data_IF_973841825571
#
_entry.id   IF_973841825571
#
_cell.length_a   1.000
_cell.length_b   1.000
_cell.length_c   1.000
_cell.angle_alpha   90.00
_cell.angle_beta   90.00
_cell.angle_gamma   90.00
#
_symmetry.space_group_name_H-M   'P 1'
#
loop_
_entity.id
_entity.type
_entity.pdbx_description
1 polymer ?
#
# COMPACT_ATOMS: atom_id res chain seq x y z
N UNK A 1 -17.59 -5.41 -0.60
CA UNK A 1 -16.58 -4.44 -1.76
C UNK A 1 -16.52 -3.33 -0.90
N UNK A 2 -15.37 -3.25 -0.59
CA UNK A 2 -14.29 -2.14 -0.18
C UNK A 2 -13.52 -1.88 -0.85
N UNK A 3 -13.96 -0.65 -1.88
CA UNK A 3 -13.28 0.07 -2.58
C UNK A 3 -11.77 0.35 -1.60
N UNK A 4 -10.54 0.27 -1.99
CA UNK A 4 -9.35 1.00 -1.15
C UNK A 4 -8.92 1.86 -2.19
N UNK A 5 -8.11 3.03 -1.50
CA UNK A 5 -7.41 3.81 -2.73
C UNK A 5 -6.02 3.11 -2.56
N UNK A 6 -5.90 2.22 -3.50
CA UNK A 6 -4.41 1.48 -4.09
C UNK A 6 -3.78 2.72 -4.34
N UNK A 7 -3.59 3.85 -4.75
CA UNK A 7 -2.67 4.80 -4.88
C UNK A 7 -1.99 5.29 -4.14
N UNK A 8 -3.22 5.69 -2.95
CA UNK A 8 -2.54 5.81 -1.52
C UNK A 8 -1.59 5.17 -0.60
N UNK A 9 -1.91 3.73 -0.87
CA UNK A 9 -1.49 2.46 -0.77
C UNK A 9 -0.05 2.33 -1.30
N UNK A 10 -0.20 2.42 -2.26
CA UNK A 10 0.94 2.43 -3.36
C UNK A 10 2.00 2.97 -2.37
N UNK A 11 1.84 4.22 -2.44
CA UNK A 11 2.81 5.36 -1.86
C UNK A 11 3.29 4.79 -0.72
N UNK A 12 2.09 4.46 0.50
CA UNK A 12 2.83 3.93 1.80
C UNK A 12 4.04 2.83 1.83
N UNK A 13 3.47 1.72 1.30
CA UNK A 13 4.16 0.46 0.80
C UNK A 13 5.33 1.14 0.32
N UNK A 14 5.73 1.93 -1.00
CA UNK A 14 7.04 2.95 -1.25
C UNK A 14 7.63 3.25 0.10
N UNK A 15 6.75 4.48 0.64
CA UNK A 15 7.60 4.69 1.50
C UNK A 15 8.54 4.01 2.73
N UNK A 16 7.53 2.60 3.07
CA UNK A 16 7.72 1.80 3.98
C UNK A 16 9.14 0.94 3.42
N UNK A 17 9.42 0.67 2.01
CA UNK A 17 10.19 0.10 1.35
C UNK A 17 11.42 0.92 1.71
N UNK A 18 11.43 2.35 0.62
CA UNK A 18 12.66 3.21 0.75
C UNK A 18 12.89 4.05 1.75
N UNK A 19 11.87 4.01 3.43
CA UNK A 19 12.44 4.75 4.68
C UNK A 19 13.15 4.24 5.58
N UNK A 20 14.55 4.78 5.75
CA UNK A 20 14.83 4.47 7.19
C UNK A 20 14.56 5.45 8.17
N UNK A 21 13.44 6.46 7.95
CA UNK A 21 13.08 7.39 8.84
C UNK A 21 11.59 7.38 9.58
N UNK A 22 11.39 8.22 10.00
CA UNK A 22 9.76 7.90 11.14
C UNK A 22 8.47 7.72 9.99
N UNK A 23 8.02 7.17 9.84
CA UNK A 23 7.14 6.89 9.14
C UNK A 23 5.69 7.66 9.06
N UNK A 24 5.39 8.63 8.57
CA UNK A 24 4.75 9.67 8.52
C UNK A 24 3.47 9.66 7.65
N UNK A 25 1.79 8.64 7.31
CA UNK A 25 1.59 8.92 6.24
C UNK A 25 0.22 9.43 5.79
N UNK A 26 0.18 10.83 7.30
CA UNK A 26 -0.20 11.57 7.18
C UNK A 26 0.56 12.67 5.97
N UNK A 27 1.90 13.11 5.78
CA UNK A 27 2.77 13.62 5.31
C UNK A 27 2.85 13.03 4.29
N UNK A 28 2.63 11.98 3.78
CA UNK A 28 2.97 10.99 2.53
C UNK A 28 1.64 11.57 1.70
N UNK A 29 0.22 11.88 2.61
CA UNK A 29 -0.76 11.98 1.90
C UNK A 29 -0.97 13.72 1.45
N UNK A 30 -0.39 14.30 2.45
CA UNK A 30 -0.03 15.82 2.24
C UNK A 30 0.93 16.03 0.88
N UNK A 31 1.78 15.26 0.59
CA UNK A 31 2.55 15.29 -0.46
C UNK A 31 2.08 14.77 -1.89
N UNK A 32 1.31 13.71 -1.86
CA UNK A 32 0.19 13.38 -3.02
C UNK A 32 -0.82 14.57 -3.46
N UNK A 33 -1.18 15.04 -2.16
CA UNK A 33 -2.39 16.45 -2.19
C UNK A 33 -1.15 17.38 -3.07
N UNK A 34 -0.50 17.94 -2.77
CA UNK A 34 0.43 18.60 -3.59
C UNK A 34 1.49 18.21 -4.72
N UNK A 35 1.47 17.18 -4.92
CA UNK A 35 2.06 16.44 -6.18
C UNK A 35 0.69 16.62 -7.40
N UNK A 36 -0.13 15.97 -6.70
CA UNK A 36 -1.61 15.81 -7.72
C UNK A 36 -1.84 17.74 -8.07
N UNK A 37 -2.37 18.52 -7.00
CA UNK A 37 -2.71 19.61 -7.16
C UNK A 37 -1.68 20.36 -8.69
N UNK A 38 -0.03 19.98 -8.03
CA UNK A 38 0.88 20.69 -9.38
C UNK A 38 0.41 19.91 -10.73
N UNK A 39 0.30 18.93 -10.55
CA UNK A 39 0.00 18.19 -11.70
C UNK A 39 -1.39 19.28 -12.57
N UNK A 40 -2.64 19.31 -11.82
CA UNK A 40 -3.56 19.96 -12.00
C UNK A 40 -5.14 19.10 -11.64
N UNK A 41 -4.19 17.92 -10.90
CA UNK A 41 -5.65 17.05 -10.44
C UNK A 41 -6.74 17.55 -9.32
N UNK A 42 -7.54 17.17 -9.40
CA UNK A 42 -8.63 17.04 -8.40
C UNK A 42 -8.26 16.46 -7.26
N UNK A 43 -7.45 17.06 -6.04
CA UNK A 43 -6.70 16.33 -4.46
C UNK A 43 -8.06 15.67 -3.70
N UNK A 44 -9.62 16.45 -3.83
CA UNK A 44 -10.92 15.96 -2.64
C UNK A 44 -10.13 16.72 -1.35
N UNK A 45 -10.46 16.02 -0.39
CA UNK A 45 -10.18 16.43 1.22
C UNK A 45 -9.25 15.98 1.46
N UNK A 46 -8.24 16.93 1.76
CA UNK A 46 -6.65 16.75 2.56
C UNK A 46 -7.07 16.00 3.84
N UNK A 47 -8.22 16.55 4.21
CA UNK A 47 -7.93 16.18 5.56
C UNK A 47 -8.94 14.57 5.86
N UNK A 48 -9.53 14.23 4.58
CA UNK A 48 -10.27 12.65 4.50
C UNK A 48 -8.49 11.81 4.01
N UNK A 49 -8.19 12.15 3.28
CA UNK A 49 -6.95 11.59 2.52
C UNK A 49 -5.58 12.00 3.67
N UNK A 50 -5.67 12.59 4.76
CA UNK A 50 -4.63 12.32 5.38
C UNK A 50 -5.21 11.11 6.76
N UNK A 51 -6.38 11.27 6.81
CA UNK A 51 -7.23 9.98 7.78
C UNK A 51 -7.19 8.72 7.24
N UNK A 52 -7.46 8.87 5.51
CA UNK A 52 -7.47 7.19 4.78
C UNK A 52 -5.89 7.03 5.51
N UNK A 53 -4.75 7.28 5.24
CA UNK A 53 -3.09 7.14 5.13
C UNK A 53 -3.06 6.27 6.63
N UNK A 54 -3.62 7.31 7.48
CA UNK A 54 -3.63 6.77 9.16
C UNK A 54 -4.22 5.78 9.41
N UNK A 55 -5.28 5.37 8.78
CA UNK A 55 -6.58 4.27 9.16
C UNK A 55 -5.44 3.17 8.17
N UNK A 56 -5.34 3.05 7.02
CA UNK A 56 -4.75 2.50 6.12
C UNK A 56 -3.18 2.23 6.91
N UNK A 57 -2.00 2.46 7.56
CA UNK A 57 -1.12 2.03 8.55
C UNK A 57 -1.47 1.81 9.58
N UNK A 58 -2.63 2.35 10.19
CA UNK A 58 -3.35 0.75 11.23
C UNK A 58 -3.64 -0.58 10.64
N UNK A 59 -4.45 -0.78 9.13
CA UNK A 59 -4.54 -1.79 8.94
C UNK A 59 -3.68 -2.46 8.32
N UNK A 60 -2.69 -2.00 7.63
CA UNK A 60 -1.41 -2.76 6.87
C UNK A 60 -0.39 -3.24 7.96
N UNK A 61 -0.75 -2.31 9.23
CA UNK A 61 0.63 -3.00 10.43
C UNK A 61 -0.25 -4.56 11.13
N UNK A 62 -2.25 -3.89 11.44
CA UNK A 62 -2.99 -5.09 11.82
C UNK A 62 -2.90 -6.23 11.10
N UNK A 63 -3.06 -6.58 10.00
CA UNK A 63 -2.75 -7.61 8.99
C UNK A 63 -1.48 -7.75 7.91
N UNK A 64 -0.66 -7.50 9.02
CA UNK A 64 1.19 -8.21 8.45
C UNK A 64 1.38 -7.84 7.15
N UNK A 65 1.14 -6.85 6.50
CA UNK A 65 2.05 -6.37 5.22
C UNK A 65 2.85 -5.29 5.78
N UNK A 66 2.72 -4.99 6.93
CA UNK A 66 4.36 -3.68 7.50
C UNK A 66 4.42 -4.48 8.80
N UNK A 67 5.46 -3.92 9.22
CA UNK A 67 5.91 -4.99 10.70
C UNK A 67 6.91 -3.76 11.03
N UNK A 68 6.96 -3.68 12.28
CA UNK A 68 7.96 -2.66 12.81
C UNK A 68 9.60 -2.47 12.79
N UNK A 69 9.94 -2.00 12.11
CA UNK A 69 11.24 -2.11 11.82
C UNK A 69 12.15 -1.96 13.55
N UNK A 70 13.07 -3.47 13.63
CA UNK A 70 13.39 -4.03 14.65
C UNK A 70 14.64 -3.38 14.70
N UNK A 71 15.34 -3.20 16.55
CA UNK A 71 15.91 -2.23 17.05
C UNK A 71 17.37 -2.45 16.52
N UNK A 72 17.71 -3.64 15.87
CA UNK A 72 18.85 -4.09 15.51
C UNK A 72 19.08 -3.60 14.20
N UNK A 73 17.75 -2.69 13.01
CA UNK A 73 18.21 -2.08 12.37
C UNK A 73 17.98 -0.83 12.38
N UNK A 74 18.17 0.04 13.31
CA UNK A 74 17.45 1.40 14.08
C UNK A 74 16.13 1.10 14.33
N UNK A 75 15.25 0.43 14.64
CA UNK A 75 13.47 -0.04 15.06
C UNK A 75 14.00 1.52 16.34
N UNK A 76 12.63 2.54 16.24
CA UNK A 76 12.40 2.87 17.48
C UNK A 76 10.55 3.03 17.27
N UNK A 77 10.01 2.16 17.13
CA UNK A 77 8.84 2.01 17.17
C UNK A 77 7.94 2.73 16.05
N UNK A 78 8.74 3.86 15.46
CA UNK A 78 8.18 5.15 14.71
C UNK A 78 8.48 4.68 12.77
N UNK A 79 9.45 3.46 12.49
CA UNK A 79 10.00 3.27 11.74
C UNK A 79 9.18 1.87 11.51
N UNK A 80 9.21 1.39 9.52
CA UNK A 80 8.59 0.24 9.87
C UNK A 80 9.14 -0.48 8.62
N UNK A 81 9.14 -1.79 8.63
CA UNK A 81 9.88 -2.93 6.96
C UNK A 81 8.40 -3.19 6.49
N UNK A 82 8.88 -3.60 5.38
CA UNK A 82 8.01 -4.36 4.33
C UNK A 82 8.12 -5.97 5.22
N UNK A 83 6.64 -6.65 5.27
CA UNK A 83 6.90 -8.12 5.10
C UNK A 83 6.49 -8.57 3.76
N UNK A 84 6.88 -10.45 3.84
CA UNK A 84 6.77 -10.64 2.17
C UNK A 84 5.75 -10.07 1.98
N UNK A 85 4.62 -10.55 2.71
CA UNK A 85 3.18 -9.74 2.34
C UNK A 85 2.88 -8.12 1.61
N UNK A 86 3.82 -7.20 2.66
CA UNK A 86 3.61 -5.93 1.99
C UNK A 86 4.32 -6.29 0.97
N UNK A 87 5.62 -6.83 0.60
CA UNK A 87 6.23 -6.84 -0.59
C UNK A 87 5.22 -7.25 -1.86
N UNK A 88 4.23 -8.48 -1.53
CA UNK A 88 3.82 -8.98 -2.64
C UNK A 88 2.50 -8.17 -3.07
N UNK A 89 2.36 -7.37 -1.96
CA UNK A 89 0.97 -6.18 -2.52
C UNK A 89 1.14 -5.62 -3.04
N UNK A 90 2.52 -4.84 -2.94
CA UNK A 90 3.04 -3.65 -3.59
C UNK A 90 3.69 -4.00 -5.26
N UNK A 91 4.20 -5.20 -5.33
CA UNK A 91 4.22 -5.80 -6.65
C UNK A 91 3.08 -6.22 -7.08
N UNK A 92 1.92 -6.29 -6.92
CA UNK A 92 0.42 -6.47 -7.12
C UNK A 92 -0.29 -5.15 -7.58
N UNK A 93 0.52 -4.02 -7.31
CA UNK A 93 -0.78 -2.75 -6.64
C UNK A 93 0.44 -1.55 -7.61
N UNK A 94 1.42 -2.34 -7.72
CA UNK A 94 2.83 -1.23 -8.58
C UNK A 94 2.30 -0.78 -10.16
N UNK A 95 1.87 0.77 -10.29
CA UNK A 95 1.44 0.88 -11.40
C UNK A 95 2.36 1.49 -12.50
N UNK A 96 3.65 0.26 -12.28
CA UNK A 96 4.28 -0.07 -13.35
C UNK A 96 4.73 -1.07 -14.64
N UNK A 97 3.28 -1.78 -14.78
CA UNK A 97 2.70 -2.76 -15.27
C UNK A 97 1.60 -2.65 -16.10
N UNK A 98 2.08 -2.29 -17.34
CA UNK A 98 1.08 -2.15 -18.39
C UNK A 98 -0.40 -3.01 -18.60
N UNK A 99 -0.82 -3.47 -18.81
CA UNK A 99 -1.86 -4.44 -19.28
C UNK A 99 -3.38 -4.35 -18.66
N UNK A 100 -4.61 -4.96 -19.17
CA UNK A 100 -6.14 -5.37 -19.57
C UNK A 100 -6.09 -5.86 -17.42
N UNK A 101 -4.99 -6.70 -17.58
CA UNK A 101 -5.97 -7.76 -16.19
C UNK A 101 -4.38 -7.10 -15.22
N UNK A 102 -4.60 -6.00 -14.85
CA UNK A 102 -4.25 -5.45 -13.37
C UNK A 102 -4.34 -5.67 -12.06
N UNK A 103 -3.75 -6.15 -11.25
CA UNK A 103 -4.28 -7.09 -10.48
C UNK A 103 -4.93 -6.23 -9.12
N UNK A 104 -4.88 -4.96 -9.04
CA UNK A 104 -5.73 -3.91 -8.85
C UNK A 104 -7.23 -4.45 -8.72
N UNK A 105 -7.51 -4.66 -10.09
CA UNK A 105 -8.79 -5.15 -10.27
C UNK A 105 -9.01 -6.61 -9.81
N UNK A 106 -8.67 -7.07 -10.01
CA UNK A 106 -8.75 -8.47 -8.52
C UNK A 106 -8.68 -8.83 -7.37
N UNK A 107 -8.08 -7.75 -7.18
CA UNK A 107 -7.80 -6.80 -5.65
C UNK A 107 -9.72 -6.38 -5.00
N UNK A 108 -9.62 -5.22 -6.04
CA UNK A 108 -10.69 -4.81 -5.90
C UNK A 108 -12.29 -5.28 -6.13
N UNK A 109 -12.58 -6.45 -6.83
CA UNK A 109 -13.09 -7.41 -7.05
C UNK A 109 -13.72 -8.20 -5.76
N UNK A 110 -12.81 -8.11 -4.47
CA UNK A 110 -13.03 -9.02 -3.71
C UNK A 110 -13.93 -8.08 -2.64
N UNK A 111 -14.19 -8.67 -0.94
CA UNK A 111 -15.04 -8.05 0.16
C UNK A 111 -14.57 -7.13 0.55
N UNK A 112 -13.41 -7.69 1.51
CA UNK A 112 -12.35 -7.21 1.77
C UNK A 112 -10.95 -7.58 1.05
N UNK A 113 -10.18 -7.13 0.25
CA UNK A 113 -8.81 -7.29 -0.47
C UNK A 113 -7.81 -7.19 0.48
N UNK A 114 -7.69 -6.48 1.68
CA UNK A 114 -6.69 -6.66 2.79
C UNK A 114 -7.08 -7.61 3.43
N UNK A 115 -8.05 -8.41 4.09
CA UNK A 115 -7.85 -10.16 4.29
C UNK A 115 -6.82 -10.51 4.08
N UNK A 116 -6.32 -11.11 5.42
CA UNK A 116 -5.16 -11.95 5.06
C UNK A 116 -5.55 -13.59 4.47
N UNK A 117 -6.40 -13.82 4.53
CA UNK A 117 -6.57 -15.17 3.91
C UNK A 117 -7.24 -14.32 2.34
N UNK A 118 -8.37 -13.31 1.79
CA UNK A 118 -8.58 -13.62 1.02
C UNK A 118 -7.33 -12.31 0.16
N UNK A 119 -6.51 -11.95 0.72
CA UNK A 119 -5.59 -11.26 -0.12
C UNK A 119 -4.43 -12.51 -0.60
N UNK A 120 -4.27 -13.95 0.65
CA UNK A 120 -3.26 -15.05 -0.17
C UNK A 120 -3.45 -15.55 -0.90
N UNK A 121 -4.98 -15.88 -1.50
CA UNK A 121 -5.67 -16.48 -2.24
C UNK A 121 -5.80 -15.92 -3.78
N UNK A 122 -5.33 -14.25 -3.74
CA UNK A 122 -5.48 -13.35 -4.90
C UNK A 122 -3.84 -13.49 -5.60
N UNK A 123 -3.05 -13.21 -4.19
CA UNK A 123 -2.10 -12.71 -4.66
C UNK A 123 -1.25 -14.55 -5.03
N UNK A 124 -1.90 -15.49 -4.58
CA UNK A 124 -1.53 -17.07 -5.01
C UNK A 124 -1.90 -17.13 -6.75
N UNK A 125 -3.33 -16.62 -6.44
CA UNK A 125 -3.77 -16.44 -8.29
C UNK A 125 -3.28 -15.69 -9.01
N UNK A 126 -2.34 -14.15 -8.66
CA UNK A 126 -1.49 -13.93 -9.09
C UNK A 126 -0.50 -13.89 -9.30
N UNK A 127 0.40 -14.91 -8.80
CA UNK A 127 1.90 -15.35 -9.28
C UNK A 127 1.77 -16.42 -9.89
N UNK A 128 0.99 -17.32 -9.88
CA UNK A 128 0.74 -18.38 -10.99
C UNK A 128 0.59 -17.41 -12.55
N UNK A 129 -0.27 -16.40 -12.44
CA UNK A 129 -0.76 -16.07 -13.56
C UNK A 129 0.29 -15.53 -14.15
N UNK A 130 1.86 -14.88 -13.38
CA UNK A 130 2.86 -14.44 -14.01
C UNK A 130 3.89 -14.76 -14.40
N UNK A 131 4.03 -16.21 -13.19
CA UNK A 131 5.09 -17.31 -13.42
C UNK A 131 5.27 -18.11 -14.78
N UNK A 132 4.52 -17.50 -15.93
CA UNK A 132 4.79 -18.35 -17.41
C UNK A 132 4.70 -17.57 -18.41
N UNK A 133 6.52 -17.20 -18.95
CA UNK A 133 6.78 -16.98 -19.38
C UNK A 133 8.37 -17.80 -19.58
#
# INVERSE_FOLDING_TARGET
>A
MTTYNWDLIERLLHEVQNGDGSFAPRKYAEQEAADKATAGESVGNLDALKKEAADYEALLLKRGFIESRPEEEGGNGENFILTPRGSSLLSLIDSSIPGEHHPRHVLDQQEDALDEATFDQVASKAAIAGGAI
#
